data_IF_440431605189
#
_entry.id   IF_440431605189
#
_cell.length_a   1.000
_cell.length_b   1.000
_cell.length_c   1.000
_cell.angle_alpha   90.00
_cell.angle_beta   90.00
_cell.angle_gamma   90.00
#
_symmetry.space_group_name_H-M   'P 1'
#
loop_
_entity.id
_entity.type
_entity.pdbx_description
1 polymer ?
#
# COMPACT_ATOMS: atom_id res chain seq x y z
N UNK A 1 41.46 -8.83 38.71
CA UNK A 1 40.89 -10.23 38.07
C UNK A 1 39.36 -9.87 38.01
N UNK A 2 38.93 -8.99 38.51
CA UNK A 2 37.29 -9.02 38.48
C UNK A 2 36.19 -7.81 37.49
N UNK A 3 37.11 -7.22 37.14
CA UNK A 3 36.59 -6.22 36.08
C UNK A 3 36.55 -7.33 34.55
N UNK A 4 37.02 -8.08 34.20
CA UNK A 4 37.04 -8.53 32.57
C UNK A 4 35.99 -10.27 33.11
N UNK A 5 35.11 -10.37 33.83
CA UNK A 5 34.40 -10.94 34.49
C UNK A 5 33.20 -10.59 34.05
N UNK A 6 32.90 -9.47 34.49
CA UNK A 6 31.34 -8.71 34.11
C UNK A 6 31.16 -7.84 32.73
N UNK A 7 32.37 -7.63 31.95
CA UNK A 7 31.92 -7.62 30.72
C UNK A 7 31.79 -8.07 29.89
N UNK A 8 32.38 -9.71 30.62
CA UNK A 8 32.00 -10.68 29.53
C UNK A 8 30.33 -10.92 29.86
N UNK A 9 29.71 -10.89 30.85
CA UNK A 9 28.65 -11.77 30.88
C UNK A 9 27.54 -10.27 30.12
N UNK A 10 27.96 -9.23 30.20
CA UNK A 10 27.00 -8.55 30.41
C UNK A 10 27.53 -8.11 28.10
N UNK A 11 28.34 -8.85 27.92
CA UNK A 11 28.05 -8.89 26.42
C UNK A 11 27.90 -10.17 25.51
N UNK A 12 27.94 -11.16 26.38
CA UNK A 12 27.34 -12.49 26.11
C UNK A 12 25.70 -12.65 26.90
N UNK A 13 25.05 -11.75 27.66
CA UNK A 13 23.79 -11.02 27.38
C UNK A 13 22.56 -10.42 26.68
N UNK A 14 23.56 -9.19 26.64
CA UNK A 14 23.19 -8.66 25.10
C UNK A 14 23.43 -9.23 24.05
N UNK A 15 24.42 -9.98 23.58
CA UNK A 15 24.31 -10.98 22.43
C UNK A 15 23.14 -12.51 22.12
N UNK A 16 22.59 -12.97 23.34
CA UNK A 16 21.88 -13.87 23.81
C UNK A 16 20.33 -12.55 23.51
N UNK A 17 20.03 -11.88 24.45
CA UNK A 17 19.00 -10.92 23.85
C UNK A 17 18.88 -10.63 22.86
N UNK A 18 19.80 -10.11 22.16
CA UNK A 18 19.83 -9.35 20.46
C UNK A 18 19.64 -10.87 19.47
N UNK A 19 19.59 -12.13 20.28
CA UNK A 19 19.62 -13.18 19.07
C UNK A 19 18.21 -13.54 19.43
N UNK A 20 17.24 -13.85 20.67
CA UNK A 20 16.34 -14.06 20.84
C UNK A 20 15.34 -13.06 20.45
N UNK A 21 16.11 -11.73 20.33
CA UNK A 21 14.77 -10.48 19.42
C UNK A 21 14.81 -10.27 17.90
N UNK A 22 15.78 -11.17 17.57
CA UNK A 22 15.75 -11.22 15.78
C UNK A 22 14.92 -12.42 15.55
N UNK A 23 15.11 -13.31 16.40
CA UNK A 23 14.11 -15.04 16.09
C UNK A 23 12.62 -14.26 15.92
N UNK A 24 11.72 -13.23 16.62
CA UNK A 24 10.78 -12.91 16.67
C UNK A 24 10.44 -12.26 15.50
N UNK A 25 11.22 -11.45 14.97
CA UNK A 25 10.92 -10.37 13.60
C UNK A 25 11.13 -10.98 12.18
N UNK A 26 12.05 -12.20 12.14
CA UNK A 26 12.42 -12.97 10.97
C UNK A 26 11.17 -13.65 10.37
N UNK A 27 10.95 -13.48 9.33
CA UNK A 27 10.00 -14.28 8.21
C UNK A 27 10.78 -15.60 7.94
N UNK A 28 9.92 -16.45 8.26
CA UNK A 28 10.63 -18.09 8.10
C UNK A 28 10.35 -18.91 6.54
N UNK A 29 8.83 -18.37 5.80
CA UNK A 29 8.75 -18.97 4.83
C UNK A 29 8.43 -18.12 3.44
N UNK A 30 8.79 -16.67 4.04
CA UNK A 30 7.94 -15.57 3.19
C UNK A 30 8.81 -14.45 2.94
N UNK A 31 10.17 -14.77 3.77
CA UNK A 31 11.57 -13.87 3.27
C UNK A 31 11.37 -13.87 1.89
N UNK A 32 11.26 -14.37 0.72
CA UNK A 32 12.06 -13.78 -0.18
C UNK A 32 10.84 -13.10 -0.83
N UNK A 33 9.90 -12.93 -0.09
CA UNK A 33 8.40 -11.52 -0.64
C UNK A 33 9.19 -10.31 -0.32
N UNK A 34 9.70 -10.08 0.74
CA UNK A 34 10.48 -8.85 1.33
C UNK A 34 11.71 -8.81 0.67
N UNK A 35 12.56 -9.88 0.16
CA UNK A 35 13.31 -9.59 -0.78
C UNK A 35 13.20 -9.12 -1.96
N UNK A 36 12.48 -10.29 -2.74
CA UNK A 36 12.06 -9.38 -4.23
C UNK A 36 11.15 -8.19 -3.82
N UNK A 37 9.98 -7.51 -2.93
CA UNK A 37 9.62 -6.32 -2.55
C UNK A 37 10.78 -5.02 -2.86
N UNK A 38 11.90 -5.30 -1.94
CA UNK A 38 13.36 -4.23 -1.83
C UNK A 38 13.84 -4.46 -3.71
N UNK A 39 13.78 -5.37 -3.99
CA UNK A 39 14.28 -5.47 -5.00
C UNK A 39 13.68 -4.78 -6.24
N UNK A 40 12.32 -4.89 -6.46
CA UNK A 40 11.05 -4.41 -7.13
C UNK A 40 11.45 -2.73 -6.70
N UNK A 41 11.34 -2.27 -5.53
CA UNK A 41 11.53 -1.11 -4.86
C UNK A 41 12.89 -0.42 -5.69
N UNK A 42 14.06 -0.89 -5.92
CA UNK A 42 15.10 -0.09 -5.89
C UNK A 42 14.95 -0.31 -7.65
N UNK A 43 14.78 -1.43 -7.94
CA UNK A 43 14.44 -0.97 -9.66
C UNK A 43 13.60 -0.27 -10.14
N UNK A 44 12.77 0.29 -9.96
CA UNK A 44 12.02 0.93 -9.66
C UNK A 44 12.02 2.70 -8.87
N UNK A 45 12.97 2.37 -8.67
CA UNK A 45 13.31 4.17 -8.09
C UNK A 45 14.79 4.16 -9.00
N UNK A 46 15.63 3.28 -9.32
CA UNK A 46 16.84 3.73 -9.75
C UNK A 46 16.12 4.23 -11.78
N UNK A 47 15.21 3.12 -12.21
CA UNK A 47 14.61 3.69 -13.35
C UNK A 47 13.84 4.97 -13.06
N UNK A 48 13.27 5.53 -12.19
CA UNK A 48 12.90 6.85 -11.58
C UNK A 48 13.49 8.06 -11.65
N UNK A 49 14.78 7.71 -10.88
CA UNK A 49 15.96 9.03 -10.84
C UNK A 49 16.38 8.76 -11.79
N UNK A 50 16.83 7.80 -13.26
CA UNK A 50 17.54 8.06 -14.23
C UNK A 50 16.48 8.86 -15.30
N UNK A 51 15.26 8.35 -15.27
CA UNK A 51 14.27 9.33 -16.15
C UNK A 51 14.42 10.64 -15.55
N UNK A 52 13.71 10.94 -14.54
CA UNK A 52 14.09 11.92 -13.80
C UNK A 52 15.56 13.21 -14.26
N UNK A 53 16.22 12.57 -14.14
CA UNK A 53 17.94 13.08 -14.38
C UNK A 53 17.84 13.15 -15.62
N UNK A 54 17.32 12.68 -17.02
CA UNK A 54 17.13 12.67 -18.13
C UNK A 54 15.99 13.68 -18.80
N UNK A 55 15.42 14.21 -17.88
CA UNK A 55 13.84 14.71 -18.29
C UNK A 55 14.08 16.00 -18.58
N UNK A 56 15.25 16.41 -18.88
CA UNK A 56 15.55 17.77 -19.47
C UNK A 56 14.71 18.81 -19.41
N UNK A 57 13.92 19.87 -19.74
CA UNK A 57 13.01 20.64 -19.57
C UNK A 57 11.97 20.73 -18.73
N UNK A 58 11.50 19.06 -19.01
CA UNK A 58 10.08 18.41 -17.81
C UNK A 58 10.94 18.01 -16.35
N UNK A 59 12.13 18.59 -16.15
CA UNK A 59 12.63 18.26 -14.71
C UNK A 59 12.01 19.20 -13.67
N UNK A 60 11.74 20.42 -14.41
CA UNK A 60 10.69 21.07 -12.80
C UNK A 60 9.72 20.78 -13.13
N UNK A 61 8.74 20.68 -13.68
CA UNK A 61 7.20 20.07 -13.72
C UNK A 61 7.57 18.44 -13.02
N UNK A 62 8.06 17.61 -12.66
CA UNK A 62 8.55 16.36 -12.31
C UNK A 62 8.95 17.03 -10.60
N UNK A 63 9.59 17.88 -10.61
CA UNK A 63 9.97 18.08 -9.30
C UNK A 63 8.72 19.08 -8.36
N UNK A 64 8.35 19.72 -9.34
CA UNK A 64 6.59 20.30 -8.40
C UNK A 64 5.80 19.33 -8.15
N UNK A 65 5.65 18.30 -9.04
CA UNK A 65 4.54 17.58 -8.51
C UNK A 65 5.43 16.21 -7.55
N UNK A 66 6.29 15.64 -7.26
CA UNK A 66 6.96 15.11 -6.20
C UNK A 66 7.03 15.57 -5.25
N UNK A 67 6.97 16.90 -4.71
CA UNK A 67 6.68 17.76 -3.39
C UNK A 67 5.57 18.02 -3.58
N UNK A 68 4.60 18.10 -4.12
CA UNK A 68 3.01 17.69 -4.52
C UNK A 68 2.70 16.76 -3.49
N UNK A 69 2.90 15.21 -4.18
CA UNK A 69 2.67 14.25 -3.73
C UNK A 69 3.76 13.40 -1.97
N UNK A 70 4.77 14.21 -2.07
CA UNK A 70 5.61 14.36 -0.59
C UNK A 70 4.32 15.03 0.38
N UNK A 71 4.08 15.55 0.31
CA UNK A 71 3.49 16.52 1.05
C UNK A 71 2.08 15.78 1.19
N UNK A 72 1.21 15.25 0.74
CA UNK A 72 0.28 14.79 0.64
C UNK A 72 0.28 12.91 1.44
N UNK A 73 1.40 12.41 0.76
CA UNK A 73 0.98 11.58 0.86
C UNK A 73 2.32 11.02 2.07
N UNK A 74 3.61 11.87 2.47
CA UNK A 74 4.36 11.60 3.27
C UNK A 74 4.19 11.52 4.44
N UNK A 75 3.35 12.09 4.95
CA UNK A 75 2.78 11.77 6.57
C UNK A 75 1.82 10.49 6.56
N UNK A 76 0.88 10.01 5.51
CA UNK A 76 0.37 9.14 5.67
C UNK A 76 1.50 7.87 5.39
N UNK A 77 2.31 7.73 4.46
CA UNK A 77 3.60 6.64 4.52
C UNK A 77 4.50 6.58 5.86
N UNK A 78 4.81 7.62 6.54
CA UNK A 78 5.20 7.15 7.94
C UNK A 78 4.36 6.90 9.09
N UNK A 79 3.21 7.11 8.97
CA UNK A 79 2.16 6.31 9.63
C UNK A 79 2.20 4.91 9.57
N UNK A 80 2.01 4.35 8.38
CA UNK A 80 1.32 3.26 7.96
C UNK A 80 2.38 2.26 7.07
N UNK A 81 3.77 2.93 6.89
CA UNK A 81 4.51 1.70 6.33
C UNK A 81 4.89 0.77 6.90
N UNK A 82 4.77 0.64 8.15
CA UNK A 82 4.79 -0.45 8.91
C UNK A 82 3.87 -1.43 8.84
N UNK A 83 2.77 -1.50 8.46
CA UNK A 83 1.71 -2.18 8.77
C UNK A 83 1.39 -3.17 7.28
N UNK A 84 2.14 -3.21 6.09
CA UNK A 84 2.30 -4.19 5.67
C UNK A 84 3.31 -5.52 5.72
N UNK A 85 4.53 -4.95 6.23
CA UNK A 85 5.55 -5.77 6.89
C UNK A 85 4.70 -7.10 8.10
N UNK A 86 3.86 -6.12 9.11
CA UNK A 86 3.00 -7.14 9.66
C UNK A 86 1.87 -7.75 9.63
N UNK A 87 1.14 -7.67 8.35
CA UNK A 87 0.38 -8.41 7.75
C UNK A 87 1.31 -9.39 7.50
N UNK A 88 2.67 -9.64 6.24
CA UNK A 88 3.47 -10.57 5.82
C UNK A 88 3.77 -11.38 7.11
N UNK A 89 4.46 -10.78 7.72
CA UNK A 89 5.20 -11.50 9.53
C UNK A 89 3.66 -12.07 9.70
N UNK A 90 2.13 -11.57 9.75
CA UNK A 90 1.38 -12.86 9.99
C UNK A 90 1.13 -14.01 9.15
N UNK A 91 0.80 -13.91 8.28
CA UNK A 91 0.83 -15.12 6.98
C UNK A 91 1.78 -15.49 7.18
N UNK A 92 3.01 -15.59 7.11
CA UNK A 92 4.23 -16.19 7.58
C UNK A 92 4.29 -16.82 8.39
N UNK A 93 3.99 -16.55 9.91
CA UNK A 93 3.52 -16.92 11.21
C UNK A 93 2.84 -18.78 10.52
N UNK A 94 1.66 -18.15 9.99
CA UNK A 94 0.77 -19.06 9.55
C UNK A 94 0.91 -19.98 9.08
N UNK A 95 2.23 -20.12 7.89
CA UNK A 95 2.59 -21.07 7.17
C UNK A 95 3.40 -21.96 8.41
N UNK A 96 4.28 -21.22 9.24
CA UNK A 96 5.03 -21.73 10.33
C UNK A 96 3.89 -22.79 11.10
N UNK A 97 3.22 -22.18 11.49
CA UNK A 97 1.57 -23.07 12.45
C UNK A 97 1.65 -24.77 11.55
N UNK A 98 0.87 -24.47 10.29
CA UNK A 98 0.73 -25.48 9.25
C UNK A 98 1.75 -26.61 9.41
N UNK A 99 3.14 -25.92 8.97
CA UNK A 99 3.57 -27.17 8.91
C UNK A 99 4.68 -27.93 10.33
N UNK A 100 4.51 -27.07 11.11
CA UNK A 100 5.00 -27.65 12.74
C UNK A 100 3.44 -28.90 13.04
N UNK A 101 2.30 -28.33 12.88
CA UNK A 101 1.50 -29.25 13.16
C UNK A 101 1.38 -30.56 12.06
N UNK A 102 2.13 -30.08 10.46
CA UNK A 102 1.74 -31.55 9.89
C UNK A 102 3.09 -32.46 10.23
N UNK A 103 4.23 -32.08 10.26
CA UNK A 103 5.06 -32.75 10.77
C UNK A 103 4.75 -33.26 12.28
N UNK A 104 4.31 -33.04 13.53
CA UNK A 104 4.06 -33.55 14.47
C UNK A 104 3.04 -34.78 14.38
N UNK A 105 2.11 -35.10 13.16
CA UNK A 105 0.63 -35.69 13.17
C UNK A 105 1.31 -36.77 12.07
N UNK A 106 2.60 -36.71 11.75
CA UNK A 106 2.71 -37.73 10.79
C UNK A 106 4.65 -37.98 10.29
N UNK A 107 4.78 -38.87 11.05
CA UNK A 107 6.10 -39.72 10.97
C UNK A 107 6.16 -40.88 9.92
N UNK A 108 4.98 -41.13 9.17
CA UNK A 108 5.04 -42.10 8.44
C UNK A 108 4.65 -42.48 7.49
N UNK A 109 3.33 -41.51 7.23
CA UNK A 109 2.48 -41.38 5.88
C UNK A 109 2.48 -41.16 4.83
N UNK A 110 3.65 -39.76 5.18
CA UNK A 110 4.68 -39.33 3.70
C UNK A 110 5.01 -40.35 2.76
N UNK A 111 5.11 -41.76 2.28
CA UNK A 111 5.64 -42.67 1.31
C UNK A 111 4.29 -43.02 0.74
N UNK A 112 3.59 -42.51 1.05
CA UNK A 112 2.49 -43.91 0.17
C UNK A 112 0.64 -43.26 -0.47
N UNK A 113 0.66 -41.96 0.45
CA UNK A 113 -0.85 -41.19 -0.18
C UNK A 113 -0.67 -39.96 0.26
N UNK A 114 -0.73 -39.08 -0.56
CA UNK A 114 -0.70 -37.68 -1.19
C UNK A 114 -2.08 -37.09 -1.13
N UNK A 115 -3.08 -38.16 -1.79
CA UNK A 115 -4.51 -37.45 -1.95
C UNK A 115 -5.45 -37.19 -0.64
N UNK A 116 -5.28 -38.28 0.24
CA UNK A 116 -6.13 -38.56 1.46
C UNK A 116 -5.58 -37.50 2.22
N UNK A 117 -4.56 -37.35 2.56
CA UNK A 117 -4.26 -35.81 3.30
C UNK A 117 -4.60 -34.98 2.83
N UNK A 118 -4.66 -34.17 1.81
CA UNK A 118 -4.95 -33.33 1.05
C UNK A 118 -6.90 -32.91 1.84
N UNK A 119 -7.31 -34.01 1.25
CA UNK A 119 -8.90 -33.96 1.89
C UNK A 119 -9.13 -33.42 3.47
N UNK A 120 -8.22 -34.69 4.21
CA UNK A 120 -8.83 -34.67 5.41
C UNK A 120 -8.18 -33.26 6.25
N UNK A 121 -6.87 -32.83 5.55
CA UNK A 121 -6.00 -31.51 5.76
C UNK A 121 -7.01 -30.28 5.80
N UNK A 122 -7.74 -30.17 4.40
CA UNK A 122 -8.67 -28.86 3.68
C UNK A 122 -9.66 -28.78 4.87
N UNK A 123 -10.30 -29.98 5.35
CA UNK A 123 -12.06 -29.83 6.53
C UNK A 123 -11.53 -29.47 7.44
N UNK A 124 -9.91 -29.82 8.14
CA UNK A 124 -9.90 -29.30 9.95
C UNK A 124 -8.57 -28.18 9.22
N UNK A 125 -8.55 -27.42 8.05
CA UNK A 125 -7.69 -26.27 8.02
C UNK A 125 -8.36 -25.06 8.30
N UNK A 126 -9.64 -25.18 7.62
CA UNK A 126 -10.50 -24.16 7.03
C UNK A 126 -11.22 -23.16 8.14
N UNK A 127 -12.09 -23.91 9.68
CA UNK A 127 -12.58 -23.13 9.87
C UNK A 127 -11.77 -22.57 11.43
N UNK A 128 -11.06 -22.99 12.13
CA UNK A 128 -10.42 -22.65 13.34
C UNK A 128 -9.36 -21.62 12.96
N UNK A 129 -8.60 -21.80 11.71
CA UNK A 129 -7.29 -20.79 11.83
C UNK A 129 -7.39 -19.92 10.93
N UNK A 130 -8.55 -20.17 9.95
CA UNK A 130 -9.00 -18.82 9.23
C UNK A 130 -9.91 -17.99 9.63
N UNK A 131 -10.65 -18.08 10.54
CA UNK A 131 -11.54 -17.61 11.90
C UNK A 131 -10.17 -16.90 12.70
N UNK A 132 -9.43 -17.43 13.35
CA UNK A 132 -8.47 -16.65 13.92
C UNK A 132 -7.58 -15.55 13.39
N UNK A 133 -7.50 -16.01 12.08
CA UNK A 133 -6.54 -15.04 11.28
C UNK A 133 -7.32 -13.93 10.70
N UNK A 134 -8.54 -13.72 10.39
CA UNK A 134 -9.77 -13.09 10.22
C UNK A 134 -9.72 -11.91 11.74
N UNK A 135 -10.30 -12.52 12.69
CA UNK A 135 -10.40 -12.38 13.81
C UNK A 135 -9.04 -10.77 14.09
N UNK A 136 -8.04 -11.60 14.38
CA UNK A 136 -6.79 -10.88 14.48
C UNK A 136 -6.73 -9.31 13.77
N UNK A 137 -6.79 -10.14 11.96
CA UNK A 137 -6.47 -9.13 10.84
C UNK A 137 -7.61 -7.86 11.00
N UNK A 138 -9.00 -8.47 11.38
CA UNK A 138 -9.85 -7.83 11.80
C UNK A 138 -9.39 -6.55 13.30
N UNK A 139 -8.66 -6.73 13.84
CA UNK A 139 -8.98 -6.24 15.81
C UNK A 139 -7.69 -5.25 14.74
N UNK A 140 -6.73 -5.56 13.97
CA UNK A 140 -5.38 -4.75 13.63
C UNK A 140 -5.70 -3.51 12.84
N UNK A 141 -7.23 -4.16 12.12
CA UNK A 141 -8.09 -3.13 11.21
C UNK A 141 -8.85 -2.19 12.13
N UNK A 142 -9.59 -2.33 13.08
CA UNK A 142 -10.68 -1.93 13.81
C UNK A 142 -9.56 -0.85 14.82
N UNK A 143 -8.43 -1.25 15.29
CA UNK A 143 -7.28 -0.50 15.57
C UNK A 143 -6.99 0.63 14.53
N UNK A 144 -6.78 0.61 13.54
CA UNK A 144 -6.35 1.51 12.65
C UNK A 144 -7.60 2.24 11.46
N UNK A 145 -8.52 1.81 11.61
CA UNK A 145 -9.38 2.42 10.76
C UNK A 145 -9.85 3.73 11.42
N UNK A 146 -10.08 4.59 12.57
CA UNK A 146 -10.63 5.59 13.17
C UNK A 146 -9.13 5.86 12.92
N UNK A 147 -8.13 5.72 13.06
CA UNK A 147 -6.81 6.70 12.90
C UNK A 147 -6.63 6.73 11.26
N UNK A 148 -6.93 5.76 10.40
CA UNK A 148 -6.65 6.09 8.81
C UNK A 148 -7.57 6.86 8.21
N UNK A 149 -9.11 6.56 8.97
CA UNK A 149 -10.24 7.44 8.47
C UNK A 149 -9.90 9.09 8.58
N UNK A 150 -9.28 10.00 9.89
CA UNK A 150 -9.10 10.40 10.67
C UNK A 150 -8.08 11.53 9.48
N UNK A 151 -6.75 10.43 9.51
CA UNK A 151 -5.59 11.47 8.21
C UNK A 151 -6.41 11.11 6.66
N UNK A 152 -7.21 10.72 6.61
CA UNK A 152 -8.18 10.82 5.20
C UNK A 152 -8.74 11.78 4.76
N UNK A 153 -9.63 12.21 6.18
CA UNK A 153 -10.42 13.40 6.26
C UNK A 153 -9.48 14.72 6.31
N UNK A 154 -8.23 14.26 7.23
CA UNK A 154 -7.49 15.86 7.46
C UNK A 154 -6.50 15.90 6.14
N UNK A 155 -5.84 15.06 5.22
CA UNK A 155 -5.01 14.95 4.01
C UNK A 155 -6.31 15.07 2.42
N UNK A 156 -7.34 14.56 2.76
CA UNK A 156 -8.30 14.85 1.71
C UNK A 156 -8.55 16.53 1.16
N UNK A 157 -8.81 17.25 1.74
CA UNK A 157 -8.90 18.83 1.66
C UNK A 157 -7.52 18.84 0.77
N UNK A 158 -6.64 18.72 0.90
CA UNK A 158 -5.27 18.98 0.64
C UNK A 158 -4.94 18.39 -0.46
N UNK A 159 -5.29 17.14 -0.95
CA UNK A 159 -5.11 16.34 -1.76
C UNK A 159 -6.20 17.12 -2.92
N UNK A 160 -6.94 17.38 -2.76
CA UNK A 160 -8.16 17.71 -3.70
C UNK A 160 -7.34 18.87 -4.37
N UNK A 161 -6.89 20.50 -3.67
CA UNK A 161 -6.09 21.54 -3.82
C UNK A 161 -4.71 20.91 -4.92
N UNK A 162 -3.96 20.09 -4.05
CA UNK A 162 -2.92 19.41 -5.11
C UNK A 162 -3.22 18.67 -6.15
N UNK A 163 -4.69 18.23 -6.37
CA UNK A 163 -5.05 17.63 -7.97
C UNK A 163 -4.93 18.52 -8.45
N UNK A 164 -5.74 19.97 -8.25
CA UNK A 164 -5.75 21.08 -9.36
C UNK A 164 -4.25 21.95 -9.56
N UNK A 165 -3.49 21.88 -9.08
CA UNK A 165 -2.14 22.38 -8.92
C UNK A 165 -1.47 21.36 -9.86
N UNK A 166 -1.84 20.00 -9.69
CA UNK A 166 -0.74 18.98 -10.34
C UNK A 166 -0.87 19.24 -11.43
N UNK A 167 -2.55 18.80 -12.04
CA UNK A 167 -3.24 18.75 -13.09
C UNK A 167 -2.92 20.19 -13.77
N UNK A 168 -3.22 21.56 -13.45
CA UNK A 168 -2.46 22.79 -14.07
C UNK A 168 -1.06 22.66 -14.89
N UNK A 169 -0.06 22.19 -13.89
CA UNK A 169 1.15 22.09 -14.18
C UNK A 169 1.35 21.14 -15.30
N UNK A 170 0.41 19.98 -15.19
CA UNK A 170 0.85 19.08 -16.55
C UNK A 170 0.38 19.17 -17.62
N UNK A 171 -0.70 20.29 -17.88
CA UNK A 171 -1.46 21.14 -18.81
C UNK A 171 -0.44 21.57 -19.63
N UNK A 172 0.69 22.25 -18.97
CA UNK A 172 1.94 23.47 -19.74
C UNK A 172 2.65 22.30 -20.10
N UNK A 173 2.63 21.53 -20.12
CA UNK A 173 3.51 20.48 -20.95
C UNK A 173 2.97 20.16 -22.29
N UNK A 174 3.87 20.14 -23.50
CA UNK A 174 3.69 20.43 -24.46
C UNK A 174 3.10 19.35 -25.34
N UNK A 175 3.36 18.07 -24.55
CA UNK A 175 2.61 16.61 -24.66
C UNK A 175 1.37 16.34 -23.53
N UNK A 176 1.28 16.94 -22.89
CA UNK A 176 0.55 16.47 -21.71
C UNK A 176 -1.06 16.28 -22.46
N UNK A 177 -1.20 17.48 -22.79
CA UNK A 177 -2.84 17.86 -22.70
C UNK A 177 -3.45 16.74 -24.71
N UNK A 178 -2.57 16.53 -25.41
CA UNK A 178 -2.98 15.30 -26.31
C UNK A 178 -2.75 14.05 -25.32
N UNK A 179 -2.00 14.20 -24.77
CA UNK A 179 -2.16 12.54 -23.67
C UNK A 179 -3.22 12.20 -22.67
N UNK A 180 -3.28 13.71 -22.32
CA UNK A 180 -4.37 13.55 -21.22
C UNK A 180 -6.01 13.00 -21.97
N UNK A 181 -6.36 13.14 -23.25
CA UNK A 181 -7.50 12.64 -23.73
C UNK A 181 -7.43 11.23 -23.91
N UNK A 182 -6.13 10.37 -24.05
CA UNK A 182 -6.48 8.80 -23.52
C UNK A 182 -6.18 8.19 -22.36
N UNK A 183 -5.32 9.26 -21.33
CA UNK A 183 -4.96 8.49 -20.32
C UNK A 183 -6.13 8.99 -19.29
N UNK A 184 -6.86 9.74 -19.57
CA UNK A 184 -8.03 10.27 -18.60
C UNK A 184 -9.31 9.42 -18.83
N UNK A 185 -9.67 8.74 -19.54
CA UNK A 185 -10.59 7.88 -20.14
C UNK A 185 -10.18 6.46 -19.30
N UNK A 186 -9.14 6.31 -19.68
CA UNK A 186 -8.59 4.85 -19.48
C UNK A 186 -7.92 4.83 -18.07
N UNK A 187 -7.73 6.06 -17.16
CA UNK A 187 -7.70 5.86 -15.87
C UNK A 187 -8.94 6.32 -15.08
N UNK A 188 -9.60 6.57 -15.64
CA UNK A 188 -11.33 6.30 -15.35
C UNK A 188 -11.50 5.06 -15.47
N UNK A 189 -11.78 4.62 -16.66
CA UNK A 189 -11.98 2.86 -16.61
C UNK A 189 -11.19 1.58 -15.98
N UNK A 190 -10.32 1.88 -16.13
CA UNK A 190 -9.25 1.31 -14.87
C UNK A 190 -9.77 1.15 -13.09
N UNK A 191 -9.90 2.69 -12.86
CA UNK A 191 -10.36 2.60 -11.68
C UNK A 191 -12.12 2.37 -11.39
N UNK A 192 -12.81 2.55 -11.87
CA UNK A 192 -14.04 1.26 -12.42
C UNK A 192 -14.16 0.27 -12.80
N UNK A 193 -13.40 -0.29 -13.08
CA UNK A 193 -12.79 -2.10 -13.48
C UNK A 193 -12.85 -2.72 -11.36
N UNK A 194 -11.62 -1.83 -10.98
CA UNK A 194 -11.17 -2.14 -9.84
C UNK A 194 -11.74 -2.35 -8.47
N UNK A 195 -12.95 -0.57 -8.42
CA UNK A 195 -14.15 -0.43 -7.94
C UNK A 195 -14.47 -1.72 -7.48
N UNK A 196 -15.41 -2.54 -8.99
CA UNK A 196 -16.19 -3.41 -9.37
C UNK A 196 -15.51 -4.68 -8.41
N UNK A 197 -13.97 -5.15 -9.06
CA UNK A 197 -13.49 -6.28 -8.52
C UNK A 197 -13.31 -6.20 -6.50
N UNK A 198 -13.56 -5.26 -6.46
CA UNK A 198 -13.44 -4.90 -4.92
C UNK A 198 -14.74 -5.17 -4.76
N UNK A 199 -15.67 -4.10 -4.73
CA UNK A 199 -17.11 -4.85 -4.40
C UNK A 199 -17.28 -6.03 -4.69
N UNK A 200 -17.44 -6.40 -5.67
CA UNK A 200 -17.31 -7.97 -5.79
C UNK A 200 -16.57 -9.01 -4.70
N UNK A 201 -15.58 -9.07 -4.99
CA UNK A 201 -15.15 -9.83 -3.86
C UNK A 201 -15.28 -9.63 -2.31
N UNK A 202 -16.27 -7.73 -1.93
CA UNK A 202 -16.56 -7.97 -0.51
C UNK A 202 -18.22 -8.38 -0.12
N UNK A 203 -18.78 -8.48 -1.38
CA UNK A 203 -19.53 -9.17 -1.70
C UNK A 203 -19.38 -11.03 -1.01
N UNK A 204 -18.57 -11.53 -1.68
CA UNK A 204 -18.06 -12.31 -1.24
C UNK A 204 -17.54 -12.79 0.08
N UNK A 205 -17.16 -12.23 0.72
CA UNK A 205 -16.58 -11.90 2.25
C UNK A 205 -15.59 -12.49 2.18
N UNK A 206 -14.63 -12.26 1.35
CA UNK A 206 -13.47 -12.26 0.89
C UNK A 206 -12.42 -11.02 2.01
N UNK A 207 -12.24 -11.75 2.85
CA UNK A 207 -11.25 -10.75 4.23
C UNK A 207 -10.52 -9.87 3.64
N UNK A 208 -9.41 -9.62 2.62
CA UNK A 208 -8.57 -9.22 1.84
C UNK A 208 -9.42 -7.79 0.99
N UNK A 209 -10.42 -7.97 0.47
CA UNK A 209 -10.92 -6.88 0.10
C UNK A 209 -11.98 -5.69 1.10
N UNK A 210 -11.74 -5.99 2.17
CA UNK A 210 -12.41 -5.62 3.51
C UNK A 210 -11.07 -4.46 3.61
N UNK A 211 -9.92 -4.38 3.55
CA UNK A 211 -9.03 -3.70 3.54
C UNK A 211 -8.15 -2.90 2.39
N UNK A 212 -8.70 -3.17 1.38
CA UNK A 212 -8.53 -1.97 -0.13
C UNK A 212 -9.43 -0.99 0.13
N UNK A 213 -8.99 0.10 -0.50
CA UNK A 213 -9.92 1.26 -0.75
C UNK A 213 -10.84 1.49 -1.77
N UNK A 214 -11.99 2.19 -1.88
CA UNK A 214 -12.44 2.34 -3.63
C UNK A 214 -11.52 3.70 -4.07
N UNK A 215 -11.77 3.96 -4.89
CA UNK A 215 -11.13 4.98 -5.49
C UNK A 215 -12.40 5.87 -5.95
N UNK A 216 -12.38 7.41 -5.50
CA UNK A 216 -13.82 7.84 -5.62
C UNK A 216 -13.77 9.03 -6.67
N UNK A 217 -14.07 8.06 -8.07
CA UNK A 217 -14.35 8.93 -9.20
C UNK A 217 -14.88 9.61 -9.68
N UNK A 218 -16.35 9.32 -8.85
CA UNK A 218 -17.24 10.73 -9.45
C UNK A 218 -17.32 11.92 -8.55
N UNK A 219 -16.40 12.02 -7.27
CA UNK A 219 -15.80 12.88 -6.55
C UNK A 219 -14.77 13.84 -7.24
N UNK A 220 -14.01 13.16 -7.91
CA UNK A 220 -12.41 13.56 -8.76
C UNK A 220 -13.23 14.39 -9.85
N UNK A 221 -13.98 13.49 -10.71
CA UNK A 221 -14.71 14.41 -11.98
C UNK A 221 -15.45 15.40 -11.58
N UNK A 222 -15.79 15.99 -10.45
CA UNK A 222 -16.84 16.77 -9.89
C UNK A 222 -16.16 17.86 -10.05
N UNK A 223 -14.48 18.05 -9.06
CA UNK A 223 -13.64 18.88 -8.55
C UNK A 223 -13.22 19.44 -10.03
N UNK A 224 -12.92 18.44 -11.33
CA UNK A 224 -12.53 19.30 -12.62
C UNK A 224 -13.58 20.42 -13.27
N UNK A 225 -14.83 19.27 -13.24
CA UNK A 225 -15.93 19.94 -13.73
C UNK A 225 -16.31 21.40 -13.42
N UNK A 226 -16.21 21.22 -11.57
CA UNK A 226 -16.45 22.92 -11.30
C UNK A 226 -15.21 24.15 -11.43
N UNK A 227 -13.78 22.99 -11.22
CA UNK A 227 -12.83 23.73 -11.79
C UNK A 227 -13.03 24.95 -13.07
N UNK A 228 -13.09 23.96 -14.28
CA UNK A 228 -13.67 24.44 -15.35
C UNK A 228 -14.75 25.69 -15.81
N UNK A 229 -15.70 25.27 -14.89
CA UNK A 229 -17.14 26.35 -14.83
C UNK A 229 -16.87 27.88 -14.09
N UNK A 230 -15.92 28.12 -13.06
CA UNK A 230 -15.39 28.83 -12.45
C UNK A 230 -14.63 29.53 -13.09
N UNK A 231 -13.50 29.02 -14.46
CA UNK A 231 -12.72 29.95 -15.15
C UNK A 231 -13.99 30.60 -16.11
N UNK A 232 -14.49 29.77 -16.65
CA UNK A 232 -15.38 30.60 -17.81
C UNK A 232 -16.39 31.55 -17.13
N UNK A 233 -16.66 31.73 -15.65
CA UNK A 233 -17.60 32.59 -15.35
C UNK A 233 -16.50 34.02 -14.99
N UNK A 234 -15.52 33.74 -14.53
CA UNK A 234 -14.18 35.15 -14.96
C UNK A 234 -13.99 35.63 -15.87
N UNK A 235 -14.07 34.85 -17.10
CA UNK A 235 -13.67 35.33 -18.18
C UNK A 235 -15.14 35.92 -18.89
N UNK A 236 -15.87 36.16 -18.34
CA UNK A 236 -17.49 36.28 -19.01
C UNK A 236 -17.58 38.01 -18.38
N UNK A 237 -16.95 37.99 -17.00
CA UNK A 237 -17.49 39.30 -16.33
C UNK A 237 -15.88 40.19 -16.81
N UNK A 238 -15.01 39.96 -17.98
CA UNK A 238 -13.71 41.30 -17.88
C UNK A 238 -14.42 41.68 -19.57
N UNK A 239 -15.07 40.58 -20.20
CA UNK A 239 -15.76 41.77 -21.38
C UNK A 239 -16.69 42.96 -21.61
N UNK A 240 -17.35 43.00 -20.34
CA UNK A 240 -18.43 44.00 -20.50
C UNK A 240 -18.02 45.45 -19.96
N UNK A 241 -16.78 45.90 -20.34
CA UNK A 241 -16.20 46.52 -19.07
C UNK A 241 -15.49 48.15 -19.99
N UNK A 242 -15.73 48.39 -21.68
CA UNK A 242 -15.73 49.28 -22.28
C UNK A 242 -16.62 49.63 -23.50
N UNK A 243 -17.24 50.63 -23.03
CA UNK A 243 -18.03 51.73 -23.87
C UNK A 243 -19.03 52.71 -22.79
N UNK A 244 -18.01 53.55 -22.15
CA UNK A 244 -18.67 54.81 -23.09
C UNK A 244 -17.03 55.71 -22.01
#
# INVERSE_FOLDING_TARGET
MAETQSVNNTRTTNLLYNHVRVDEKQLKYLGFVQEAAIYVILLVTSFYEYAKSNSGPLKSGILTVEGAVTAVIGPVYHKFHHVPFQLLLFVDRKVDQLMTKVDHHMPALIKDTSSQVRLLVSEIKQVGVVETAKKRAHTVYIKYQPVANEYYCKYEPLAEKYIVVVWNSLNRLPLFPQLAHVLVPTAAYCATRYNRTVVYFRSRSYTVSYYVPLVPVEKIAKIFKTTENGHAARNGYAADGKTQ
#
